data_IF_416002241873
#
_entry.id   IF_416002241873
#
_cell.length_a   1.000
_cell.length_b   1.000
_cell.length_c   1.000
_cell.angle_alpha   90.00
_cell.angle_beta   90.00
_cell.angle_gamma   90.00
#
_symmetry.space_group_name_H-M   'P 1'
#
loop_
_entity.id
_entity.type
_entity.pdbx_description
1 polymer ?
#
# COMPACT_ATOMS: atom_id res chain seq x y z
N UNK A 1 9.23 11.62 2.11
CA UNK A 1 8.82 10.92 0.87
C UNK A 1 7.20 11.48 0.78
N UNK A 2 6.87 11.71 -0.68
CA UNK A 2 5.28 11.84 -0.72
C UNK A 2 4.78 10.73 -0.87
N UNK A 3 3.53 10.40 -1.02
CA UNK A 3 3.12 8.90 -1.61
C UNK A 3 3.35 8.46 -3.08
N UNK A 4 2.70 9.56 -3.41
CA UNK A 4 3.11 9.64 -4.76
C UNK A 4 4.05 9.05 -5.51
N UNK A 5 5.02 9.63 -4.98
CA UNK A 5 7.01 9.15 -5.45
C UNK A 5 6.92 7.97 -5.10
N UNK A 6 6.25 7.36 -3.89
CA UNK A 6 6.93 6.10 -4.02
C UNK A 6 5.72 5.08 -4.90
N UNK A 7 4.78 5.41 -5.21
CA UNK A 7 3.45 4.35 -6.19
C UNK A 7 4.03 5.03 -7.04
N UNK A 8 4.84 5.68 -8.03
CA UNK A 8 5.10 5.81 -8.82
C UNK A 8 6.69 5.25 -9.17
N UNK A 9 7.44 5.10 -8.18
CA UNK A 9 8.44 3.61 -8.31
C UNK A 9 7.89 1.93 -8.54
N UNK A 10 6.97 2.25 -8.85
CA UNK A 10 5.69 0.61 -8.24
C UNK A 10 6.67 0.21 -7.55
N UNK A 11 6.44 -0.15 -6.22
CA UNK A 11 6.38 -0.61 -5.16
C UNK A 11 6.10 -2.31 -5.31
N UNK A 12 5.46 -3.20 -6.21
CA UNK A 12 5.33 -4.07 -6.26
C UNK A 12 6.26 -5.30 -6.42
N UNK A 13 6.23 -6.31 -5.77
CA UNK A 13 7.43 -7.45 -5.60
C UNK A 13 7.63 -8.04 -7.28
N UNK A 14 8.47 -7.81 -7.25
CA UNK A 14 9.08 -8.50 -9.03
C UNK A 14 8.35 -9.97 -9.26
N UNK A 15 7.95 -10.89 -8.39
CA UNK A 15 7.76 -12.13 -8.61
C UNK A 15 6.04 -12.78 -8.87
N UNK A 16 5.31 -11.24 -9.20
CA UNK A 16 4.01 -11.53 -9.45
C UNK A 16 3.44 -10.49 -10.06
N UNK A 17 2.85 -10.94 -11.42
CA UNK A 17 1.97 -9.69 -12.22
C UNK A 17 0.89 -9.80 -12.13
N UNK A 18 0.10 -10.60 -11.50
CA UNK A 18 -1.05 -10.93 -11.46
C UNK A 18 -1.89 -9.60 -11.20
N UNK A 19 -2.74 -9.15 -12.62
CA UNK A 19 -3.86 -7.81 -12.46
C UNK A 19 -4.81 -7.71 -11.43
N UNK A 20 -5.14 -8.86 -11.17
CA UNK A 20 -6.46 -9.23 -10.33
C UNK A 20 -5.12 -8.68 -8.94
N UNK A 21 -4.59 -8.82 -8.66
CA UNK A 21 -3.36 -8.50 -6.95
C UNK A 21 -3.78 -7.39 -6.73
N UNK A 22 -4.80 -6.56 -5.25
CA UNK A 22 -4.45 -6.19 -3.97
C UNK A 22 -3.04 -5.96 -3.47
N UNK A 23 -2.21 -5.04 -3.75
CA UNK A 23 -1.51 -4.94 -2.74
C UNK A 23 -1.66 -3.63 -1.80
N UNK A 24 -0.86 -3.61 -0.34
CA UNK A 24 -1.05 -2.96 0.32
C UNK A 24 0.35 -2.22 0.66
N UNK A 25 0.35 -0.80 0.98
CA UNK A 25 1.75 0.05 1.40
C UNK A 25 1.11 0.87 2.55
N UNK A 26 1.81 1.02 3.78
CA UNK A 26 1.74 1.65 4.78
C UNK A 26 2.60 2.93 4.47
N UNK A 27 1.39 3.66 4.59
CA UNK A 27 2.25 5.40 4.63
C UNK A 27 1.68 6.13 5.62
N UNK A 28 1.95 6.86 6.18
CA UNK A 28 1.96 7.83 7.32
C UNK A 28 0.63 7.32 8.48
N UNK A 29 0.56 6.21 9.01
CA UNK A 29 -0.36 5.72 9.42
C UNK A 29 -1.67 5.10 8.43
N UNK A 30 -1.87 5.30 7.21
CA UNK A 30 -2.62 4.79 6.30
C UNK A 30 -2.37 3.37 5.71
N UNK A 31 -2.84 2.41 5.59
CA UNK A 31 -3.01 1.60 4.52
C UNK A 31 -3.84 1.97 3.50
N UNK A 32 -2.77 1.93 2.15
CA UNK A 32 -2.86 2.63 0.89
C UNK A 32 -2.79 1.37 0.09
N UNK A 33 -4.11 0.71 -0.47
CA UNK A 33 -4.49 -0.20 -1.23
C UNK A 33 -4.08 -0.29 -2.55
N UNK A 34 -3.33 -0.48 -3.75
CA UNK A 34 -3.77 -0.07 -4.97
C UNK A 34 -3.46 -1.34 -5.75
N UNK A 35 -4.09 -1.58 -6.90
CA UNK A 35 -3.84 -2.96 -7.83
C UNK A 35 -2.54 -2.09 -8.92
N UNK A 36 -1.91 -2.89 -9.74
CA UNK A 36 -1.70 -2.43 -10.92
C UNK A 36 -1.88 -3.27 -12.16
N UNK A 37 -2.29 -2.82 -13.51
CA UNK A 37 -2.60 -3.43 -14.54
C UNK A 37 -1.49 -2.73 -15.87
N UNK A 38 -0.65 -3.59 -16.50
CA UNK A 38 0.83 -3.32 -16.78
C UNK A 38 1.01 -1.35 -16.22
N UNK A 39 0.93 -0.62 -16.86
CA UNK A 39 2.08 0.55 -16.45
C UNK A 39 1.15 1.47 -15.45
N UNK A 40 -0.16 0.85 -15.35
CA UNK A 40 -0.88 1.52 -14.50
C UNK A 40 -1.63 1.24 -13.32
N UNK A 41 -1.12 2.53 -12.50
CA UNK A 41 -1.52 1.99 -11.06
C UNK A 41 -2.55 3.05 -10.46
N UNK A 42 -3.43 2.11 -10.18
CA UNK A 42 -4.95 2.51 -9.39
C UNK A 42 -5.04 2.54 -7.79
N UNK A 43 -5.11 2.93 -7.10
CA UNK A 43 -5.54 2.92 -5.96
C UNK A 43 -6.85 2.87 -5.57
N UNK A 44 -7.03 1.68 -4.48
CA UNK A 44 -8.39 0.95 -4.63
C UNK A 44 -9.05 1.13 -3.39
N UNK A 45 -8.10 1.72 -2.32
CA UNK A 45 -8.62 1.80 -0.88
C UNK A 45 -7.65 2.67 -0.03
N UNK A 46 -8.13 3.23 0.60
CA UNK A 46 -7.11 4.20 2.28
C UNK A 46 -7.82 3.92 3.05
N UNK A 47 -7.49 3.52 3.87
CA UNK A 47 -8.28 2.87 5.33
C UNK A 47 -6.52 3.41 6.39
N UNK A 48 -7.35 4.20 7.90
CA UNK A 48 -6.35 4.49 8.67
C UNK A 48 -6.01 2.81 9.15
N UNK A 49 -4.62 2.93 8.64
CA UNK A 49 -3.78 1.60 9.43
C UNK A 49 -4.58 1.07 11.11
N UNK A 50 -4.76 0.28 11.23
CA UNK A 50 -5.00 -0.46 12.73
C UNK A 50 -3.49 -0.29 13.24
N UNK A 51 -3.57 1.13 14.09
CA UNK A 51 -2.65 0.60 15.05
C UNK A 51 -3.05 0.00 16.09
N UNK A 52 -2.41 -0.99 16.38
CA UNK A 52 -3.25 -1.63 17.60
C UNK A 52 -2.42 -0.77 18.63
N UNK A 53 -3.51 0.05 19.55
CA UNK A 53 -2.99 0.09 20.84
C UNK A 53 -2.57 -0.87 21.72
N UNK A 54 -1.38 -1.12 21.67
CA UNK A 54 -1.17 -1.98 23.06
C UNK A 54 0.51 -2.30 23.17
N UNK A 55 1.20 -1.14 24.25
CA UNK A 55 1.97 -1.45 24.53
C UNK A 55 1.96 -0.90 25.87
N UNK A 56 0.85 -0.78 26.76
CA UNK A 56 0.77 -0.58 28.15
C UNK A 56 1.29 -1.89 28.93
N UNK A 57 2.58 -1.85 29.14
CA UNK A 57 2.84 -2.60 29.79
C UNK A 57 3.03 -1.94 31.80
N UNK A 58 2.13 -2.64 32.50
CA UNK A 58 2.41 -2.19 33.57
C UNK A 58 2.77 -3.44 34.07
#
# INVERSE_FOLDING_TARGET
>A
ESLRQILSLDPRPGYQKDPQRIYGLEYAGMEVRFQVEGEILTVCQICRAQTGTQHEKQ
#
